data_IF_810653024068
#
_entry.id   IF_810653024068
#
_cell.length_a   1.000
_cell.length_b   1.000
_cell.length_c   1.000
_cell.angle_alpha   90.00
_cell.angle_beta   90.00
_cell.angle_gamma   90.00
#
_symmetry.space_group_name_H-M   'P 1'
#
loop_
_entity.id
_entity.type
_entity.pdbx_description
1 polymer ?
#
# COMPACT_ATOMS: atom_id res chain seq x y z
N UNK A 1 -36.36 18.37 -24.48
CA UNK A 1 -35.72 17.19 -23.47
C UNK A 1 -35.52 15.82 -23.82
N UNK A 2 -34.47 15.21 -24.18
CA UNK A 2 -34.28 14.39 -24.86
C UNK A 2 -34.39 12.81 -24.25
N UNK A 3 -35.39 11.75 -24.05
CA UNK A 3 -35.29 10.98 -23.57
C UNK A 3 -34.45 9.73 -24.04
N UNK A 4 -33.38 9.27 -23.46
CA UNK A 4 -31.87 8.68 -23.40
C UNK A 4 -32.96 7.56 -22.98
N UNK A 5 -33.54 6.47 -24.20
CA UNK A 5 -33.89 5.45 -23.87
C UNK A 5 -33.18 4.47 -23.36
N UNK A 6 -33.75 3.04 -22.37
CA UNK A 6 -32.56 1.86 -22.15
C UNK A 6 -32.04 1.36 -23.35
N UNK A 7 -32.31 1.24 -24.48
CA UNK A 7 -32.10 0.57 -25.37
C UNK A 7 -30.48 1.06 -25.81
N UNK A 8 -30.24 2.79 -26.07
CA UNK A 8 -29.31 3.36 -26.20
C UNK A 8 -27.93 2.89 -25.01
N UNK A 9 -28.30 3.21 -23.98
CA UNK A 9 -27.31 2.44 -22.54
C UNK A 9 -27.01 0.95 -23.27
N UNK A 10 -28.37 0.12 -23.60
CA UNK A 10 -27.35 -1.40 -23.66
C UNK A 10 -26.74 -1.39 -25.52
N UNK A 11 -27.15 -0.55 -26.31
CA UNK A 11 -25.64 -0.56 -27.18
C UNK A 11 -24.22 -0.02 -27.09
N UNK A 12 -24.41 1.06 -26.02
CA UNK A 12 -23.32 1.19 -25.27
C UNK A 12 -22.42 0.39 -24.26
N UNK A 13 -23.22 -0.42 -23.46
CA UNK A 13 -22.45 -1.37 -22.71
C UNK A 13 -22.17 -2.86 -23.21
N UNK A 14 -22.27 -2.61 -24.99
CA UNK A 14 -21.79 -4.08 -25.89
C UNK A 14 -20.88 -3.43 -26.78
N UNK A 15 -20.58 -2.45 -26.37
CA UNK A 15 -19.35 -1.83 -27.06
C UNK A 15 -18.37 -2.34 -26.45
N UNK A 16 -17.49 -3.62 -27.23
CA UNK A 16 -15.86 -4.05 -27.01
C UNK A 16 -14.87 -2.50 -26.45
N UNK A 17 -15.08 -1.83 -25.09
CA UNK A 17 -13.92 -1.15 -24.33
C UNK A 17 -12.92 -1.37 -25.56
N UNK A 18 -12.18 -0.22 -26.12
CA UNK A 18 -10.84 -0.87 -26.27
C UNK A 18 -9.87 -1.09 -25.16
N UNK A 19 -9.51 -2.12 -25.16
CA UNK A 19 -8.50 -2.68 -23.92
C UNK A 19 -7.74 -1.79 -23.76
N UNK A 20 -7.79 -1.37 -22.48
CA UNK A 20 -6.69 -0.14 -22.06
C UNK A 20 -5.36 -0.52 -22.45
N UNK A 21 -4.39 -0.08 -22.95
CA UNK A 21 -3.44 -0.75 -23.26
C UNK A 21 -2.87 -0.91 -21.79
N UNK A 22 -2.93 -2.52 -21.85
CA UNK A 22 -2.34 -3.29 -20.58
C UNK A 22 -0.92 -2.75 -19.93
N UNK A 23 -0.51 -1.71 -20.06
CA UNK A 23 0.71 -1.22 -19.55
C UNK A 23 1.12 -1.69 -18.15
N UNK A 24 2.19 -2.79 -18.04
CA UNK A 24 2.30 -3.15 -17.21
C UNK A 24 2.40 -2.60 -15.95
N UNK A 25 1.77 -2.37 -14.54
CA UNK A 25 2.21 -1.66 -13.84
C UNK A 25 3.68 -1.47 -13.35
N UNK A 26 4.14 -0.85 -13.25
CA UNK A 26 5.30 -0.40 -13.01
C UNK A 26 6.10 -1.03 -11.51
N UNK A 27 6.62 -2.05 -11.07
CA UNK A 27 6.83 -2.46 -10.19
C UNK A 27 8.16 -1.45 -9.76
N UNK A 28 7.68 -0.49 -9.28
CA UNK A 28 8.64 -0.02 -8.50
C UNK A 28 9.29 -1.15 -7.71
N UNK A 29 10.86 -1.35 -7.57
CA UNK A 29 11.44 -2.43 -7.18
C UNK A 29 11.41 -2.37 -5.37
N UNK A 30 9.80 -3.34 -5.16
CA UNK A 30 9.66 -3.04 -3.59
C UNK A 30 10.31 -4.30 -3.23
N UNK A 31 11.82 -3.87 -2.50
CA UNK A 31 12.70 -4.77 -1.64
C UNK A 31 11.42 -4.69 -0.58
N UNK A 32 10.52 -6.31 0.03
CA UNK A 32 10.55 -6.73 0.99
C UNK A 32 11.05 -7.02 1.82
N UNK A 33 11.46 -6.75 3.13
CA UNK A 33 12.33 -7.24 4.34
C UNK A 33 11.33 -7.77 5.08
N UNK A 34 11.36 -9.19 5.57
CA UNK A 34 10.30 -9.91 6.45
C UNK A 34 11.16 -9.57 7.81
N UNK A 35 10.45 -9.14 8.91
CA UNK A 35 11.22 -8.81 10.40
C UNK A 35 10.72 -10.30 11.29
N UNK A 36 11.18 -10.58 12.25
CA UNK A 36 10.90 -11.59 12.51
C UNK A 36 11.15 -11.61 13.98
N UNK A 37 10.11 -11.31 14.85
CA UNK A 37 10.40 -10.48 16.44
C UNK A 37 9.78 -11.80 17.32
N UNK A 38 10.12 -11.54 18.44
CA UNK A 38 10.12 -12.25 19.47
C UNK A 38 8.45 -12.27 19.83
N UNK A 39 7.53 -13.33 20.47
CA UNK A 39 6.20 -12.79 20.30
C UNK A 39 5.78 -11.85 21.53
N UNK A 40 7.01 -11.55 22.67
CA UNK A 40 7.01 -10.34 23.75
C UNK A 40 6.99 -9.28 22.78
N UNK A 41 8.02 -8.94 21.83
CA UNK A 41 8.48 -7.90 21.16
C UNK A 41 7.56 -7.12 19.85
N UNK A 42 6.68 -8.31 19.51
CA UNK A 42 5.84 -8.20 18.59
C UNK A 42 4.86 -7.42 19.39
N UNK A 43 4.41 -8.07 20.25
CA UNK A 43 3.39 -7.06 21.53
C UNK A 43 3.27 -5.76 21.70
N UNK A 44 4.36 -5.62 22.26
CA UNK A 44 4.56 -4.11 22.26
C UNK A 44 4.99 -3.43 21.14
N UNK A 45 5.35 -3.71 19.86
CA UNK A 45 5.25 -3.19 19.17
C UNK A 45 4.12 -2.86 17.84
N UNK A 46 3.13 -3.99 18.31
CA UNK A 46 1.95 -3.47 17.86
C UNK A 46 1.01 -2.55 18.39
N UNK A 47 1.44 -2.14 20.03
CA UNK A 47 1.27 -1.33 20.90
C UNK A 47 1.71 -0.30 20.33
N UNK A 48 2.80 0.22 20.16
CA UNK A 48 3.62 1.34 19.96
C UNK A 48 3.20 1.81 18.39
N UNK A 49 2.31 0.97 17.97
CA UNK A 49 2.06 1.83 16.17
C UNK A 49 0.61 2.11 16.18
N UNK A 50 -0.29 1.15 17.18
CA UNK A 50 -1.64 2.10 17.71
C UNK A 50 -1.19 3.43 18.46
N UNK A 51 -0.67 3.49 19.56
CA UNK A 51 -0.27 4.07 20.55
C UNK A 51 0.35 5.86 19.46
N UNK A 52 1.05 5.38 18.34
CA UNK A 52 1.37 6.77 17.99
C UNK A 52 0.76 6.29 16.16
N UNK A 53 -0.51 6.24 16.20
CA UNK A 53 -1.58 6.35 15.04
C UNK A 53 -0.45 5.88 13.64
N UNK A 54 0.17 5.10 13.55
CA UNK A 54 1.26 4.57 12.62
C UNK A 54 0.92 2.95 12.05
N UNK A 55 0.96 3.00 10.93
CA UNK A 55 1.14 1.69 10.37
C UNK A 55 2.64 0.55 10.99
N UNK A 56 2.58 -0.89 11.25
CA UNK A 56 3.63 -1.56 11.63
C UNK A 56 4.92 -1.47 10.66
N UNK A 57 4.44 -1.10 9.58
CA UNK A 57 6.02 -1.00 8.77
C UNK A 57 6.35 0.36 8.54
N UNK A 58 5.73 1.62 9.18
CA UNK A 58 6.04 2.52 9.41
C UNK A 58 7.10 3.24 10.70
N UNK A 59 6.20 2.64 11.58
CA UNK A 59 6.95 2.59 12.90
C UNK A 59 8.33 1.57 12.54
N UNK A 60 8.69 0.36 11.55
CA UNK A 60 9.99 -0.54 11.38
C UNK A 60 10.92 0.37 11.10
N UNK A 61 10.56 0.63 9.86
CA UNK A 61 11.44 2.18 9.26
C UNK A 61 11.68 3.25 10.05
N UNK A 62 11.10 3.67 10.98
CA UNK A 62 11.84 5.08 11.59
C UNK A 62 12.39 4.33 12.85
N UNK A 63 12.15 3.12 13.44
CA UNK A 63 13.03 2.74 14.31
C UNK A 63 14.62 1.94 13.49
N UNK A 64 14.29 1.47 12.77
CA UNK A 64 15.84 1.40 11.95
C UNK A 64 16.68 2.83 11.34
N UNK A 65 15.80 3.44 11.34
CA UNK A 65 16.37 5.04 10.95
C UNK A 65 17.38 5.70 12.10
N UNK A 66 16.16 5.60 13.31
CA UNK A 66 16.84 5.95 14.60
C UNK A 66 18.48 5.46 15.03
N UNK A 67 18.04 3.67 14.74
CA UNK A 67 19.52 3.44 14.91
C UNK A 67 20.64 3.09 14.23
N UNK A 68 19.90 3.33 13.19
CA UNK A 68 21.50 3.84 11.94
C UNK A 68 22.06 5.27 12.08
N UNK A 69 20.92 6.05 12.69
CA UNK A 69 21.87 7.10 12.72
C UNK A 69 22.32 7.19 14.50
N UNK A 70 22.26 6.67 15.14
CA UNK A 70 22.74 6.67 16.40
C UNK A 70 24.12 6.02 16.09
N UNK A 71 24.17 4.84 15.63
CA UNK A 71 25.62 4.35 15.24
C UNK A 71 26.43 4.99 14.33
N UNK A 72 25.96 5.85 13.43
CA UNK A 72 26.90 6.49 12.65
C UNK A 72 27.63 8.01 13.28
N UNK A 73 26.95 8.32 14.72
CA UNK A 73 27.54 9.37 15.48
C UNK A 73 27.99 9.07 17.24
N UNK A 74 27.98 7.53 17.61
CA UNK A 74 28.33 6.66 18.25
C UNK A 74 29.94 6.18 18.36
#
# INVERSE_FOLDING_TARGET
MMKRTLADVARRAAAPSPARADVPPSRRDRKVFPLYLTPEVWRRFKLAAVTRDMSMQALAIEALEEKLSRDEHG
#
